data_IF_253257118145
#
_entry.id   IF_253257118145
#
_cell.length_a   1.000
_cell.length_b   1.000
_cell.length_c   1.000
_cell.angle_alpha   90.00
_cell.angle_beta   90.00
_cell.angle_gamma   90.00
#
_symmetry.space_group_name_H-M   'P 1'
#
loop_
_entity.id
_entity.type
_entity.pdbx_description
1 polymer ?
#
# COMPACT_ATOMS: atom_id res chain seq x y z
N UNK A 1 -53.85 -50.07 28.36
CA UNK A 1 -53.59 -49.90 26.54
C UNK A 1 -53.82 -48.03 26.71
N UNK A 2 -52.48 -47.75 26.08
CA UNK A 2 -52.52 -46.74 25.46
C UNK A 2 -52.78 -45.21 25.83
N UNK A 3 -52.22 -43.88 25.98
CA UNK A 3 -51.28 -43.50 24.74
C UNK A 3 -50.92 -41.97 25.74
N UNK A 4 -49.61 -41.77 25.84
CA UNK A 4 -48.82 -40.58 26.10
C UNK A 4 -48.65 -39.94 25.21
N UNK A 5 -49.32 -38.40 24.95
CA UNK A 5 -49.21 -37.26 24.04
C UNK A 5 -48.11 -36.27 24.78
N UNK A 6 -46.74 -36.67 24.22
CA UNK A 6 -45.40 -36.35 24.40
C UNK A 6 -45.68 -35.27 23.07
N UNK A 7 -45.78 -34.01 23.54
CA UNK A 7 -45.95 -32.78 22.35
C UNK A 7 -44.20 -31.89 22.27
N UNK A 8 -43.53 -32.88 21.28
CA UNK A 8 -42.19 -32.33 20.86
C UNK A 8 -42.23 -30.84 19.82
N UNK A 9 -42.05 -30.00 20.76
CA UNK A 9 -42.36 -28.54 19.89
C UNK A 9 -40.55 -28.43 19.26
N UNK A 10 -40.90 -28.64 17.94
CA UNK A 10 -40.00 -28.90 16.60
C UNK A 10 -39.39 -26.89 16.96
N UNK A 11 -38.32 -26.61 17.55
CA UNK A 11 -37.76 -25.29 17.05
C UNK A 11 -37.10 -24.76 15.74
N UNK A 12 -37.58 -24.56 14.73
CA UNK A 12 -37.21 -24.25 13.59
C UNK A 12 -36.13 -23.05 13.95
N UNK A 13 -35.09 -23.36 14.23
CA UNK A 13 -33.93 -22.46 14.17
C UNK A 13 -34.11 -22.01 12.26
N UNK A 14 -35.03 -20.74 11.91
CA UNK A 14 -34.60 -20.40 10.65
C UNK A 14 -32.99 -19.56 11.15
N UNK A 15 -32.03 -19.80 10.73
CA UNK A 15 -30.83 -19.32 10.23
C UNK A 15 -30.99 -18.00 9.22
N UNK A 16 -31.14 -16.89 10.02
CA UNK A 16 -30.93 -15.94 8.91
C UNK A 16 -29.42 -15.38 8.58
N UNK A 17 -28.88 -16.06 7.42
CA UNK A 17 -27.56 -15.48 7.17
C UNK A 17 -27.87 -14.43 7.17
N UNK A 18 -27.57 -13.45 7.55
CA UNK A 18 -27.33 -11.95 7.58
C UNK A 18 -26.04 -11.71 6.61
N UNK A 19 -26.39 -12.00 5.57
CA UNK A 19 -25.20 -11.43 4.23
C UNK A 19 -24.53 -10.16 4.70
N UNK A 20 -23.96 -10.00 5.22
CA UNK A 20 -22.99 -8.75 5.87
C UNK A 20 -22.53 -8.45 3.93
N UNK A 21 -23.24 -7.21 4.02
CA UNK A 21 -22.04 -6.62 2.47
C UNK A 21 -21.30 -6.03 3.41
N UNK A 22 -19.87 -6.85 2.87
CA UNK A 22 -18.89 -6.70 3.36
C UNK A 22 -18.33 -5.29 2.34
N UNK A 23 -18.03 -4.01 3.36
CA UNK A 23 -17.68 -2.98 2.93
C UNK A 23 -16.52 -2.81 1.64
N UNK A 24 -17.16 -2.31 0.31
CA UNK A 24 -16.46 -2.24 -0.87
C UNK A 24 -16.46 -0.97 -0.62
N UNK A 25 -14.78 0.01 -1.35
CA UNK A 25 -14.71 0.82 -1.81
C UNK A 25 -13.77 1.70 -1.87
N UNK A 26 -13.31 3.01 -2.15
CA UNK A 26 -11.83 3.52 -2.54
C UNK A 26 -11.60 4.27 -1.48
N UNK A 27 -10.19 4.31 -1.54
CA UNK A 27 -9.42 4.95 -0.42
C UNK A 27 -8.37 5.95 -1.34
N UNK A 28 -9.05 7.81 -1.05
CA UNK A 28 -7.81 8.19 -1.50
C UNK A 28 -6.77 8.59 -0.57
N UNK A 29 -5.60 8.00 -1.70
CA UNK A 29 -4.27 9.03 -0.30
C UNK A 29 -4.12 10.06 -1.02
N UNK A 30 -3.35 10.88 -0.27
CA UNK A 30 -2.11 11.99 -0.09
C UNK A 30 -0.64 11.21 -0.01
N UNK A 31 0.25 11.03 -1.11
CA UNK A 31 1.46 10.76 -0.48
C UNK A 31 2.72 11.79 -0.68
N UNK A 32 3.40 12.03 0.48
CA UNK A 32 4.23 13.07 0.61
C UNK A 32 5.63 12.13 1.20
N UNK A 33 6.68 13.13 0.15
CA UNK A 33 7.95 12.88 0.31
C UNK A 33 8.91 13.10 0.99
N UNK A 34 10.00 13.65 1.93
CA UNK A 34 10.59 14.26 2.12
C UNK A 34 12.00 13.96 1.90
N UNK A 35 12.51 14.81 1.30
CA UNK A 35 13.59 14.25 0.42
C UNK A 35 15.00 14.63 1.71
N UNK A 36 14.74 15.72 2.27
CA UNK A 36 15.96 16.36 3.19
C UNK A 36 15.92 15.14 4.43
N UNK A 37 14.66 14.53 4.67
CA UNK A 37 14.83 13.38 5.89
C UNK A 37 16.18 12.10 5.14
N UNK A 38 14.85 11.77 4.18
CA UNK A 38 16.02 10.54 3.25
C UNK A 38 17.25 11.03 3.02
N UNK A 39 17.49 11.76 2.35
CA UNK A 39 19.24 12.02 2.09
C UNK A 39 19.69 12.28 3.13
N UNK A 40 19.30 12.29 4.27
CA UNK A 40 20.36 12.90 5.70
C UNK A 40 20.92 11.62 6.09
N UNK A 41 19.46 10.12 5.43
CA UNK A 41 20.24 9.38 6.41
C UNK A 41 20.86 8.06 5.74
N UNK A 42 21.74 8.87 4.42
CA UNK A 42 22.65 8.08 3.83
C UNK A 42 23.85 7.98 4.44
N UNK A 43 24.14 6.41 4.74
CA UNK A 43 25.26 6.28 5.66
C UNK A 43 26.79 6.78 4.81
N UNK A 44 26.96 6.87 3.60
CA UNK A 44 28.42 7.55 2.98
C UNK A 44 28.38 8.66 3.32
N UNK A 45 27.67 9.69 4.14
CA UNK A 45 27.90 11.30 4.16
C UNK A 45 28.12 11.24 5.59
N UNK A 46 28.89 12.73 5.97
CA UNK A 46 29.04 13.06 7.70
C UNK A 46 28.00 14.19 7.50
N UNK A 47 28.88 14.44 8.99
CA UNK A 47 27.09 14.90 9.72
C UNK A 47 26.93 16.57 8.90
N UNK A 48 28.41 17.14 8.66
CA UNK A 48 28.21 18.67 7.90
C UNK A 48 27.77 18.60 6.41
N UNK A 49 27.35 17.56 6.22
CA UNK A 49 27.27 17.13 4.47
C UNK A 49 25.82 17.22 4.84
N UNK A 50 25.15 15.77 5.85
CA UNK A 50 23.76 16.08 6.47
C UNK A 50 22.82 17.38 6.64
N UNK A 51 23.91 17.80 7.60
CA UNK A 51 23.34 19.59 7.93
C UNK A 51 23.56 20.30 6.68
N UNK A 52 23.99 20.42 6.06
CA UNK A 52 23.77 20.92 4.78
C UNK A 52 22.53 20.53 3.81
N UNK A 53 22.40 19.45 3.22
CA UNK A 53 21.27 19.02 3.08
C UNK A 53 19.77 18.96 3.47
N UNK A 54 20.07 19.22 5.13
CA UNK A 54 18.36 19.48 5.46
C UNK A 54 18.51 21.25 5.10
N UNK A 55 19.32 21.83 5.66
CA UNK A 55 19.31 23.42 5.54
C UNK A 55 18.81 23.97 3.89
N UNK A 56 19.01 22.46 3.06
CA UNK A 56 19.07 23.53 1.67
C UNK A 56 17.61 22.92 1.26
N UNK A 57 17.49 21.80 1.42
CA UNK A 57 15.66 20.62 1.23
C UNK A 57 15.05 21.45 2.20
N UNK A 58 15.02 21.89 3.17
CA UNK A 58 13.96 21.83 4.39
C UNK A 58 13.22 23.28 3.88
N UNK A 59 13.54 23.72 2.67
CA UNK A 59 12.20 24.51 2.15
C UNK A 59 12.19 24.13 0.68
N UNK A 60 11.86 23.08 0.35
CA UNK A 60 11.62 22.67 -0.72
C UNK A 60 10.05 22.41 -0.52
N UNK A 61 9.43 22.74 -1.11
CA UNK A 61 7.91 21.81 -1.67
C UNK A 61 7.90 20.36 -1.66
N UNK A 62 6.78 19.79 -1.12
CA UNK A 62 6.86 18.48 -0.69
C UNK A 62 5.57 18.29 -1.99
N UNK A 63 6.92 17.19 -2.75
CA UNK A 63 6.19 16.71 -3.76
C UNK A 63 5.32 15.52 -3.43
N UNK A 64 3.81 16.35 -3.57
CA UNK A 64 2.79 15.67 -2.77
C UNK A 64 2.20 14.34 -4.29
N UNK A 65 1.30 13.34 -4.33
CA UNK A 65 1.06 12.76 -5.24
C UNK A 65 -0.43 12.09 -4.60
N UNK A 66 -1.39 12.05 -5.48
CA UNK A 66 -2.73 10.95 -5.00
C UNK A 66 -2.60 10.22 -5.66
N UNK A 67 -3.21 8.95 -5.15
CA UNK A 67 -3.26 7.67 -5.32
C UNK A 67 -4.55 7.42 -4.75
N UNK A 68 -5.11 5.83 -5.34
CA UNK A 68 -6.26 5.43 -5.10
C UNK A 68 -6.03 4.19 -4.54
N UNK A 69 -6.59 3.55 -3.30
CA UNK A 69 -6.56 2.12 -3.11
C UNK A 69 -8.30 1.77 -3.56
N UNK A 70 -8.71 0.38 -4.74
CA UNK A 70 -9.78 0.07 -4.68
C UNK A 70 -9.57 -0.43 -3.34
N UNK A 71 -10.89 -1.27 -2.98
CA UNK A 71 -10.96 -2.50 -2.23
C UNK A 71 -12.26 -3.11 -2.11
N UNK A 72 -12.26 -4.68 -2.09
CA UNK A 72 -13.02 -5.26 -1.96
C UNK A 72 -12.86 -6.41 -0.82
N UNK A 73 -13.36 -7.02 0.01
CA UNK A 73 -13.25 -8.35 0.43
C UNK A 73 -12.13 -9.24 -0.14
N UNK A 74 -12.25 -9.61 -1.19
CA UNK A 74 -11.61 -10.60 -2.23
C UNK A 74 -10.30 -9.84 -2.82
N UNK A 75 -10.47 -8.92 -3.14
CA UNK A 75 -9.31 -8.24 -3.67
C UNK A 75 -9.05 -6.72 -3.86
N UNK A 76 -8.11 -5.89 -3.95
CA UNK A 76 -7.78 -5.03 -3.78
C UNK A 76 -6.56 -4.71 -5.02
N UNK A 77 -6.83 -3.20 -5.42
CA UNK A 77 -5.87 -2.23 -6.19
C UNK A 77 -5.17 -1.12 -6.01
N UNK A 78 -3.86 -0.64 -6.26
CA UNK A 78 -3.53 0.83 -5.48
C UNK A 78 -2.83 1.16 -6.79
N UNK A 79 -3.51 2.29 -7.36
CA UNK A 79 -2.85 2.77 -8.31
C UNK A 79 -2.98 4.65 -8.31
N UNK A 80 -2.40 5.38 -9.05
CA UNK A 80 -2.53 6.92 -9.12
C UNK A 80 -4.25 7.17 -9.57
N UNK A 81 -4.05 8.26 -8.70
CA UNK A 81 -6.10 8.71 -9.16
C UNK A 81 -6.21 9.10 -10.68
N UNK A 82 -5.17 9.02 -11.43
CA UNK A 82 -5.18 9.76 -12.73
C UNK A 82 -5.39 8.72 -14.02
N UNK A 83 -5.03 7.22 -13.24
CA UNK A 83 -4.80 6.54 -14.35
C UNK A 83 -5.88 5.75 -15.12
N UNK A 84 -6.14 6.68 -16.83
CA UNK A 84 -7.38 6.59 -17.47
C UNK A 84 -7.63 8.07 -18.25
N UNK A 85 -7.45 8.97 -17.87
CA UNK A 85 -7.76 10.15 -18.01
C UNK A 85 -6.91 10.66 -19.24
N UNK A 86 -6.74 10.82 -20.44
CA UNK A 86 -6.43 11.80 -20.94
C UNK A 86 -6.40 13.14 -20.74
N UNK A 87 -4.80 13.79 -20.26
CA UNK A 87 -4.44 15.07 -19.76
C UNK A 87 -5.47 16.19 -21.42
N UNK A 88 -6.73 16.36 -21.15
CA UNK A 88 -7.04 17.44 -21.99
C UNK A 88 -5.96 18.76 -22.27
N UNK A 89 -5.35 18.85 -21.73
CA UNK A 89 -4.34 20.07 -21.80
C UNK A 89 -2.88 19.23 -22.07
N UNK A 90 -2.88 19.63 -23.37
CA UNK A 90 -1.51 19.61 -24.19
C UNK A 90 -0.17 20.31 -24.02
N UNK A 91 -0.01 20.66 -22.07
CA UNK A 91 1.51 20.56 -22.10
C UNK A 91 1.93 19.72 -22.02
N UNK A 92 3.41 18.99 -21.82
CA UNK A 92 4.36 18.22 -21.56
C UNK A 92 3.79 17.60 -20.12
N UNK A 93 2.54 16.69 -19.94
CA UNK A 93 2.35 15.40 -19.20
C UNK A 93 3.69 14.84 -18.74
N UNK A 94 4.30 15.07 -17.62
CA UNK A 94 5.77 13.87 -17.48
C UNK A 94 4.53 12.47 -17.25
N UNK A 95 5.35 11.67 -17.84
CA UNK A 95 4.60 10.41 -18.26
C UNK A 95 4.48 9.73 -16.53
N UNK A 96 3.54 9.84 -16.45
CA UNK A 96 3.02 8.70 -14.96
C UNK A 96 3.15 7.16 -15.14
N UNK A 97 5.00 7.54 -14.05
CA UNK A 97 5.66 6.02 -14.74
C UNK A 97 4.25 4.59 -14.25
N UNK A 98 4.72 3.94 -15.34
CA UNK A 98 3.36 2.69 -14.40
C UNK A 98 3.49 2.31 -13.25
N UNK A 99 2.71 2.46 -12.35
CA UNK A 99 2.60 1.62 -11.04
C UNK A 99 1.24 1.28 -10.76
N UNK A 100 1.01 0.25 -10.60
CA UNK A 100 -0.56 -0.38 -10.25
C UNK A 100 -0.13 -1.89 -9.27
N UNK A 101 -0.69 -1.78 -8.52
CA UNK A 101 -0.22 -2.82 -7.05
C UNK A 101 -1.83 -3.68 -6.88
N UNK A 102 -1.69 -5.03 -8.12
CA UNK A 102 -3.35 -5.71 -7.72
C UNK A 102 -2.95 -6.93 -6.98
N UNK A 103 -4.05 -7.25 -5.96
CA UNK A 103 -3.84 -8.28 -5.10
C UNK A 103 -5.50 -9.09 -4.98
N UNK A 104 -5.12 -10.75 -5.22
CA UNK A 104 -6.57 -11.21 -5.17
C UNK A 104 -6.25 -12.15 -3.74
N UNK A 105 -7.04 -11.79 -2.40
CA UNK A 105 -6.64 -12.53 -1.18
C UNK A 105 -7.45 -13.71 -1.25
N UNK A 106 -8.32 -14.15 -2.16
CA UNK A 106 -8.83 -15.45 -2.54
C UNK A 106 -8.29 -16.43 -2.99
N UNK A 107 -7.21 -15.90 -3.89
CA UNK A 107 -6.53 -17.26 -4.60
C UNK A 107 -5.26 -16.99 -4.27
N UNK A 108 -4.67 -15.77 -3.09
CA UNK A 108 -3.86 -16.20 -3.07
C UNK A 108 -2.09 -15.59 -3.86
N UNK A 109 -2.79 -14.43 -4.94
CA UNK A 109 -2.18 -14.33 -5.48
C UNK A 109 -2.00 -12.63 -5.97
N UNK A 110 -0.79 -12.21 -6.05
CA UNK A 110 -0.26 -10.72 -6.12
C UNK A 110 0.31 -10.24 -7.82
N UNK A 111 -0.26 -9.35 -8.49
CA UNK A 111 0.26 -8.68 -9.78
C UNK A 111 0.92 -7.49 -8.99
N UNK A 112 2.39 -6.97 -8.99
CA UNK A 112 2.18 -5.62 -9.53
C UNK A 112 3.16 -5.38 -11.39
N UNK A 113 2.35 -4.12 -11.36
CA UNK A 113 2.69 -3.41 -12.37
C UNK A 113 3.63 -1.91 -11.70
N UNK A 114 4.87 -1.99 -12.30
CA UNK A 114 6.24 -0.95 -11.67
C UNK A 114 6.99 -1.12 -12.63
N UNK A 115 7.40 0.51 -13.18
CA UNK A 115 7.96 0.71 -13.56
C UNK A 115 9.56 1.33 -12.81
N UNK A 116 10.72 0.27 -12.74
CA UNK A 116 11.87 1.06 -11.56
C UNK A 116 13.51 0.78 -13.09
N UNK A 117 13.96 1.58 -12.45
CA UNK A 117 14.63 2.00 -13.60
C UNK A 117 15.42 1.67 -15.12
N UNK A 118 14.15 2.31 -15.34
CA UNK A 118 13.78 2.87 -16.97
C UNK A 118 12.99 1.32 -17.63
N UNK A 119 13.01 0.63 -16.91
CA UNK A 119 12.08 -0.81 -17.16
C UNK A 119 10.77 -1.22 -16.47
N UNK A 120 9.63 -1.25 -17.37
CA UNK A 120 8.04 -1.92 -17.05
C UNK A 120 8.50 -3.17 -16.32
N UNK A 121 8.17 -3.66 -15.27
CA UNK A 121 7.99 -5.16 -14.28
C UNK A 121 6.55 -5.78 -14.12
N UNK A 122 6.64 -6.58 -14.74
CA UNK A 122 5.07 -7.30 -13.73
C UNK A 122 5.56 -8.58 -13.19
N UNK A 123 5.37 -7.90 -11.91
CA UNK A 123 5.71 -8.63 -10.68
C UNK A 123 4.30 -9.81 -10.26
N UNK A 124 4.90 -10.70 -10.77
CA UNK A 124 3.44 -11.94 -10.34
C UNK A 124 3.95 -13.45 -9.44
N UNK A 125 3.67 -13.13 -8.02
CA UNK A 125 4.14 -14.18 -7.24
C UNK A 125 2.65 -14.91 -6.05
N UNK A 126 3.21 -15.23 -5.10
CA UNK A 126 1.77 -15.59 -4.20
C UNK A 126 1.83 -14.59 -3.14
N UNK A 127 0.76 -14.16 -2.21
CA UNK A 127 0.81 -13.22 -1.54
C UNK A 127 1.61 -13.77 -0.11
N UNK A 128 2.66 -12.44 0.11
CA UNK A 128 3.33 -12.93 1.53
C UNK A 128 3.01 -11.55 2.21
N UNK A 129 2.57 -11.73 3.16
CA UNK A 129 2.01 -11.10 4.18
C UNK A 129 3.30 -10.50 4.97
N UNK A 130 3.89 -8.95 5.37
CA UNK A 130 4.25 -8.64 6.47
C UNK A 130 4.23 -8.88 7.82
N UNK A 131 5.54 -9.40 7.84
CA UNK A 131 5.31 -9.69 9.46
C UNK A 131 5.13 -8.67 10.63
N UNK A 132 3.40 -8.13 10.73
CA UNK A 132 3.26 -7.13 11.40
C UNK A 132 2.89 -6.94 12.80
N UNK A 133 3.92 -6.49 13.33
CA UNK A 133 3.89 -6.20 15.06
C UNK A 133 2.65 -5.57 15.85
N UNK A 134 1.41 -5.09 16.15
CA UNK A 134 0.14 -4.67 16.47
C UNK A 134 0.43 -4.29 17.70
N UNK A 135 0.20 -2.91 17.80
CA UNK A 135 0.44 -2.24 19.31
C UNK A 135 -0.64 -1.23 19.42
N UNK A 136 -1.07 -1.63 20.92
CA UNK A 136 -1.99 -0.57 21.63
C UNK A 136 -2.35 0.65 21.64
N UNK A 137 -1.62 1.70 20.48
CA UNK A 137 -1.86 3.10 20.22
C UNK A 137 -2.83 2.98 18.91
N UNK A 138 -3.93 3.85 19.28
CA UNK A 138 -5.02 4.54 18.59
C UNK A 138 -5.02 5.81 17.83
N UNK A 139 -5.58 6.31 16.74
CA UNK A 139 -5.25 7.59 15.98
C UNK A 139 -6.34 7.92 15.15
N UNK A 140 -7.01 8.93 15.26
CA UNK A 140 -8.13 8.92 14.10
C UNK A 140 -7.40 9.23 12.84
N UNK A 141 -7.66 9.05 11.19
CA UNK A 141 -7.33 9.36 10.08
C UNK A 141 -8.12 9.41 9.53
N UNK A 142 -8.60 9.96 8.60
CA UNK A 142 -9.89 10.16 7.61
C UNK A 142 -11.48 10.29 8.47
N UNK A 143 -11.46 10.38 9.65
CA UNK A 143 -12.52 9.98 10.34
C UNK A 143 -12.62 8.94 10.80
N UNK A 144 -11.74 7.66 10.71
CA UNK A 144 -11.88 6.01 11.21
C UNK A 144 -11.00 6.32 12.34
N UNK A 145 -11.07 5.12 13.63
CA UNK A 145 -10.49 4.97 14.77
C UNK A 145 -9.35 4.00 13.83
N UNK A 146 -8.25 4.48 14.15
CA UNK A 146 -7.57 3.24 13.27
C UNK A 146 -6.07 2.61 14.59
N UNK A 147 -5.93 1.44 14.67
CA UNK A 147 -4.50 0.86 15.13
C UNK A 147 -3.03 0.79 14.81
N UNK A 148 -2.24 1.17 15.65
CA UNK A 148 -0.86 0.86 14.74
C UNK A 148 -0.73 -0.30 14.70
N UNK A 149 -0.01 -0.42 13.87
CA UNK A 149 0.66 -1.71 13.26
C UNK A 149 2.06 -1.51 12.92
N UNK A 150 3.49 -1.89 13.42
CA UNK A 150 4.83 -1.90 13.05
C UNK A 150 5.35 -3.40 12.10
N UNK A 151 6.04 -3.25 11.28
CA UNK A 151 7.12 -4.13 10.50
C UNK A 151 8.62 -3.22 9.54
N UNK A 152 9.41 -4.10 9.10
CA UNK A 152 10.58 -3.85 8.99
C UNK A 152 10.79 -4.61 7.14
N UNK A 153 10.93 -3.66 6.73
CA UNK A 153 11.22 -3.66 4.91
C UNK A 153 12.57 -5.02 4.94
N UNK A 154 12.70 -5.67 4.49
CA UNK A 154 13.51 -6.77 4.63
C UNK A 154 14.47 -6.29 3.32
N UNK A 155 14.24 -5.67 2.70
CA UNK A 155 15.28 -5.00 1.36
C UNK A 155 15.96 -4.29 2.04
N UNK A 156 15.38 -3.11 2.50
CA UNK A 156 16.05 -1.48 2.98
C UNK A 156 16.55 -1.51 4.00
N UNK A 157 15.84 -2.27 5.24
CA UNK A 157 15.57 -2.23 6.61
C UNK A 157 14.90 -0.84 7.45
N UNK A 158 13.96 -0.46 6.33
CA UNK A 158 13.26 0.80 6.98
C UNK A 158 12.23 0.44 8.00
N UNK A 159 11.99 0.84 8.77
CA UNK A 159 10.79 1.02 9.83
C UNK A 159 9.59 1.29 8.93
N UNK A 160 8.76 0.35 9.35
CA UNK A 160 7.20 0.95 8.43
C UNK A 160 6.43 0.73 9.59
N UNK A 161 5.46 1.98 9.58
CA UNK A 161 4.36 1.95 10.86
C UNK A 161 3.08 2.37 9.61
N UNK A 162 1.86 1.53 9.93
CA UNK A 162 0.98 1.51 9.42
C UNK A 162 -0.31 1.77 10.47
N UNK A 163 -1.24 2.38 10.14
CA UNK A 163 -2.55 2.93 11.10
C UNK A 163 -3.57 2.32 10.26
N UNK A 164 -3.90 1.46 10.79
CA UNK A 164 -5.41 0.61 10.34
C UNK A 164 -6.41 0.50 10.93
N UNK A 165 -7.80 0.80 10.16
CA UNK A 165 -9.04 0.86 10.73
C UNK A 165 -9.81 -0.52 10.64
N UNK A 166 -10.06 -1.25 11.37
CA UNK A 166 -11.23 -2.19 11.78
C UNK A 166 -12.31 -2.50 11.06
N UNK A 167 -12.86 -0.53 11.49
CA UNK A 167 -14.26 -0.53 10.71
C UNK A 167 -14.05 -0.66 8.85
N UNK A 168 -13.04 -0.98 8.32
CA UNK A 168 -13.31 -1.31 7.01
C UNK A 168 -12.59 -2.83 6.95
N UNK A 169 -13.28 -4.04 7.46
CA UNK A 169 -13.09 -5.68 6.68
C UNK A 169 -12.07 -5.39 5.79
N UNK A 170 -11.37 -5.19 5.20
CA UNK A 170 -10.47 -6.01 4.38
C UNK A 170 -8.50 -5.92 5.30
N UNK A 171 -8.55 -6.43 4.30
CA UNK A 171 -6.40 -6.71 4.41
C UNK A 171 -6.00 -5.52 3.60
N UNK A 172 -6.74 -4.79 2.95
CA UNK A 172 -6.16 -3.85 1.93
C UNK A 172 -5.58 -3.13 2.19
N UNK A 173 -4.17 -2.29 1.25
CA UNK A 173 -3.16 -1.35 1.99
C UNK A 173 -2.62 -0.76 0.74
N UNK A 174 -2.09 0.60 1.05
CA UNK A 174 -1.30 1.73 -0.48
C UNK A 174 0.24 0.54 -0.03
N UNK A 175 0.56 1.30 -1.51
CA UNK A 175 2.14 0.76 -1.86
C UNK A 175 2.04 -0.89 -2.04
N UNK A 176 2.84 -1.53 -1.49
CA UNK A 176 2.92 -3.07 -1.36
C UNK A 176 2.57 -3.86 -0.13
N UNK A 177 2.48 -3.07 0.90
CA UNK A 177 2.02 -3.44 2.56
C UNK A 177 0.49 -3.57 2.42
N UNK A 178 -0.06 -4.69 2.77
CA UNK A 178 -1.10 -4.87 3.24
C UNK A 178 -1.45 -6.30 4.39
N UNK A 179 -2.64 -7.09 4.66
CA UNK A 179 -2.68 -8.28 5.17
C UNK A 179 -3.00 -8.20 6.81
N UNK A 180 -3.44 -6.59 7.33
CA UNK A 180 -4.02 -6.20 8.73
C UNK A 180 -5.36 -6.46 8.45
N UNK A 181 -5.91 -6.76 9.80
CA UNK A 181 -7.31 -7.43 9.70
C UNK A 181 -8.65 -5.90 9.43
N UNK A 182 -8.20 -4.60 8.82
CA UNK A 182 -8.28 -3.73 8.27
C UNK A 182 -7.64 -2.80 7.46
N UNK A 183 -8.21 -2.28 6.85
CA UNK A 183 -7.43 -1.36 5.56
C UNK A 183 -6.99 0.00 6.00
N UNK A 184 -5.71 -0.62 5.52
CA UNK A 184 -4.51 0.66 6.18
C UNK A 184 -4.71 2.53 6.00
N UNK A 185 -4.82 3.10 6.43
CA UNK A 185 -5.68 4.72 6.19
C UNK A 185 -4.05 4.90 6.57
N UNK A 186 -3.21 5.10 6.98
CA UNK A 186 -1.82 5.64 6.75
C UNK A 186 -0.70 4.91 6.81
N UNK A 187 0.48 5.15 6.22
CA UNK A 187 1.64 4.30 5.95
C UNK A 187 3.06 5.49 6.00
N UNK A 188 3.76 5.22 7.34
CA UNK A 188 4.96 5.91 6.96
C UNK A 188 6.33 5.39 7.16
N UNK A 189 6.90 5.88 6.24
CA UNK A 189 8.48 4.93 6.28
C UNK A 189 9.48 5.64 7.76
N UNK A 190 9.96 4.88 7.82
CA UNK A 190 11.34 5.91 8.68
C UNK A 190 10.98 6.94 9.72
N UNK A 191 9.60 7.29 10.10
CA UNK A 191 9.09 8.38 11.17
C UNK A 191 9.35 9.30 10.25
N UNK A 192 8.17 9.36 8.40
CA UNK A 192 8.01 10.24 8.13
C UNK A 192 8.75 10.55 6.62
N UNK A 193 9.54 9.71 6.33
CA UNK A 193 10.28 10.19 5.55
C UNK A 193 9.74 9.82 3.74
N UNK A 194 8.74 9.10 4.17
CA UNK A 194 7.20 8.95 3.47
C UNK A 194 6.54 8.76 3.79
N UNK A 195 5.27 9.49 3.60
CA UNK A 195 3.40 9.60 4.21
C UNK A 195 2.93 9.38 3.28
N UNK A 196 2.07 8.26 3.38
CA UNK A 196 1.14 8.13 2.76
C UNK A 196 -0.31 7.96 3.55
N UNK A 197 -1.19 8.94 3.35
CA UNK A 197 -2.16 9.52 4.32
C UNK A 197 -3.07 9.37 3.78
N UNK A 198 -4.68 8.65 4.14
CA UNK A 198 -6.13 8.60 3.46
C UNK A 198 -6.37 10.01 3.77
N UNK A 199 -7.18 10.65 2.87
CA UNK A 199 -7.82 11.72 2.67
C UNK A 199 -9.08 11.90 2.59
N UNK A 200 -9.61 11.14 1.79
CA UNK A 200 -10.90 10.20 1.68
C UNK A 200 -11.49 8.95 1.43
N UNK A 201 -12.66 8.27 2.37
CA UNK A 201 -13.25 7.03 2.29
C UNK A 201 -14.38 7.03 1.44
N UNK A 202 -14.28 6.66 0.05
CA UNK A 202 -16.08 6.32 -0.37
C UNK A 202 -16.02 5.45 -0.43
N UNK A 203 -17.57 4.75 0.00
CA UNK A 203 -18.17 3.28 -0.06
C UNK A 203 -18.85 2.79 -0.98
N UNK A 204 -18.67 2.60 -2.00
CA UNK A 204 -18.79 2.27 -2.95
C UNK A 204 -18.93 0.61 -4.09
N UNK A 205 -19.58 0.35 -5.15
CA UNK A 205 -18.93 -1.10 -5.21
C UNK A 205 -18.02 -0.43 -6.13
N UNK A 206 -17.36 -1.91 -6.25
CA UNK A 206 -15.71 -1.16 -7.22
C UNK A 206 -15.31 -2.33 -7.90
N UNK A 207 -16.50 -3.33 -8.23
CA UNK A 207 -16.08 -4.42 -8.94
C UNK A 207 -15.86 -4.12 -10.53
N UNK A 208 -15.94 -3.06 -11.20
CA UNK A 208 -15.54 -2.44 -12.51
C UNK A 208 -14.03 -1.89 -12.63
N UNK A 209 -13.36 -1.37 -11.22
CA UNK A 209 -12.44 -0.57 -11.84
C UNK A 209 -10.97 -1.33 -11.09
N UNK A 210 -11.11 -2.88 -10.65
CA UNK A 210 -10.17 -4.20 -9.95
C UNK A 210 -9.90 -4.82 -11.19
N UNK A 211 -9.73 -3.90 -11.81
CA UNK A 211 -8.80 -4.43 -13.00
C UNK A 211 -7.54 -4.88 -12.68
N UNK A 212 -7.15 -6.14 -13.81
CA UNK A 212 -5.91 -6.66 -12.99
C UNK A 212 -4.96 -6.21 -14.09
N UNK A 213 -3.31 -5.66 -14.16
CA UNK A 213 -2.75 -4.74 -15.07
C UNK A 213 -2.17 -5.85 -15.88
N UNK A 214 -2.48 -5.15 -17.31
CA UNK A 214 -2.12 -6.09 -18.32
C UNK A 214 -1.38 -5.46 -19.33
N UNK A 215 -0.28 -4.68 -18.63
CA UNK A 215 0.51 -3.65 -19.65
C UNK A 215 1.80 -4.61 -20.29
N UNK A 216 2.56 -4.12 -21.20
CA UNK A 216 3.80 -4.51 -21.60
C UNK A 216 4.68 -4.59 -20.76
N UNK A 217 5.32 -5.63 -20.34
CA UNK A 217 6.57 -5.67 -19.26
C UNK A 217 7.36 -6.93 -19.03
N UNK A 218 8.46 -6.80 -18.84
CA UNK A 218 9.56 -8.29 -17.93
C UNK A 218 8.65 -8.92 -16.88
N UNK A 219 7.82 -10.02 -17.23
CA UNK A 219 7.26 -10.48 -15.90
C UNK A 219 8.77 -11.60 -15.30
N UNK A 220 8.31 -11.23 -13.80
CA UNK A 220 9.31 -12.01 -12.81
C UNK A 220 9.07 -11.95 -11.59
N UNK A 221 9.42 -12.95 -10.70
CA UNK A 221 9.12 -13.49 -9.39
C UNK A 221 9.55 -11.66 -8.42
N UNK A 222 8.59 -12.47 -7.27
CA UNK A 222 8.94 -10.99 -6.04
C UNK A 222 10.48 -11.24 -5.49
N UNK A 223 10.84 -12.52 -5.69
CA UNK A 223 12.61 -12.40 -4.89
C UNK A 223 13.48 -11.88 -6.14
N UNK A 224 13.01 -12.14 -7.55
CA UNK A 224 13.75 -11.46 -8.53
C UNK A 224 13.75 -10.07 -8.69
N UNK A 225 12.45 -9.43 -8.41
CA UNK A 225 12.53 -8.26 -8.19
C UNK A 225 13.19 -7.34 -7.15
N UNK A 226 13.12 -7.73 -5.54
CA UNK A 226 13.60 -7.41 -4.35
C UNK A 226 15.06 -7.62 -4.62
N UNK A 227 15.49 -8.76 -5.19
CA UNK A 227 17.13 -9.41 -4.98
C UNK A 227 17.38 -7.45 -6.13
N UNK A 228 16.70 -7.83 -7.43
CA UNK A 228 17.13 -5.58 -8.20
C UNK A 228 17.57 -5.26 -7.56
N UNK A 229 16.49 -4.66 -6.82
CA UNK A 229 16.19 -3.11 -5.92
C UNK A 229 17.49 -3.65 -4.63
N UNK A 230 17.76 -4.57 -3.95
CA UNK A 230 19.14 -4.97 -3.34
C UNK A 230 20.26 -4.50 -4.07
N UNK A 231 20.28 -4.83 -4.97
CA UNK A 231 21.94 -5.13 -5.87
C UNK A 231 22.19 -3.58 -6.03
N UNK A 232 20.88 -3.12 -6.75
CA UNK A 232 21.02 -1.65 -7.10
C UNK A 232 21.60 -0.99 -5.75
N UNK A 233 20.46 -0.77 -4.77
CA UNK A 233 20.60 -0.21 -3.23
C UNK A 233 22.39 -0.65 -3.22
N UNK A 234 22.70 -1.49 -3.08
CA UNK A 234 24.00 -1.84 -2.48
C UNK A 234 24.84 -1.27 -3.08
N UNK A 235 24.97 -1.31 -4.84
CA UNK A 235 25.87 -0.38 -5.71
C UNK A 235 26.02 0.91 -5.76
N UNK A 236 24.95 1.22 -5.40
CA UNK A 236 24.66 3.05 -5.71
C UNK A 236 25.25 3.51 -4.00
N UNK A 237 25.17 2.71 -3.14
CA UNK A 237 25.86 3.36 -1.79
C UNK A 237 27.07 3.11 -1.71
N UNK A 238 27.64 2.16 -2.26
CA UNK A 238 29.46 1.21 -2.33
C UNK A 238 29.63 2.60 -3.55
N UNK A 239 29.03 3.33 -4.21
CA UNK A 239 29.75 4.26 -5.35
C UNK A 239 29.06 5.58 -4.68
N UNK A 240 28.68 5.98 -3.86
CA UNK A 240 28.59 6.85 -3.06
C UNK A 240 27.29 8.04 -3.78
N UNK A 241 26.10 6.91 -4.15
CA UNK A 241 25.08 7.54 -5.23
C UNK A 241 24.30 7.41 -4.22
N UNK A 242 23.00 8.20 -4.39
CA UNK A 242 21.72 7.79 -3.88
C UNK A 242 20.76 7.09 -4.43
N UNK A 243 20.15 5.66 -4.34
CA UNK A 243 19.94 4.98 -5.28
C UNK A 243 18.17 5.68 -5.22
N UNK A 244 17.78 6.21 -4.57
CA UNK A 244 16.27 6.73 -4.48
C UNK A 244 16.08 7.56 -5.71
N UNK A 245 17.03 8.31 -5.97
CA UNK A 245 16.56 8.68 -7.80
C UNK A 245 16.04 8.21 -8.54
N UNK A 246 16.36 7.11 -8.63
CA UNK A 246 16.47 6.05 -9.65
C UNK A 246 14.67 4.72 -9.35
N UNK A 247 14.62 4.21 -8.13
CA UNK A 247 14.03 3.62 -6.96
C UNK A 247 13.04 4.38 -6.15
N UNK A 248 11.50 3.84 -6.47
CA UNK A 248 10.64 4.26 -5.27
C UNK A 248 11.50 4.06 -4.02
N UNK A 249 11.83 5.09 -2.98
CA UNK A 249 11.45 4.87 -1.66
C UNK A 249 10.97 3.85 -0.83
#
# INVERSE_FOLDING_TARGET
MKTCFTFLVSFLLVQYVATAQQPEGVVTYERRQHWDKILSQLSYLSQEEKDRIVNTWKNVEEDKSKWMLYFSPTQSLYTYANQGVADEAGGYSKRKEDYSIYRNFDQDQKTDLIETLGKTYIVEDSLHTPAWKILNQIKEVAGYVCMKAVTTDPIQGQTITAWFSMDLPSQAGPERYFGLPGVILELCVNDGEVVVEAIEVTLRSVSGELIVPTAKGKRISDTTYNNLLKNHITQSIKAQRNPYWTIRY
#
